data_IF_243515399455
#
_entry.id   IF_243515399455
#
_cell.length_a   1.000
_cell.length_b   1.000
_cell.length_c   1.000
_cell.angle_alpha   90.00
_cell.angle_beta   90.00
_cell.angle_gamma   90.00
#
_symmetry.space_group_name_H-M   'P 1'
#
loop_
_entity.id
_entity.type
_entity.pdbx_description
1 polymer ?
#
# COMPACT_ATOMS: atom_id res chain seq x y z
N UNK A 1 4.54 -10.51 32.79
CA UNK A 1 4.98 -9.74 31.41
C UNK A 1 4.05 -10.43 30.20
N UNK A 2 4.15 -12.05 30.64
CA UNK A 2 3.40 -13.00 29.77
C UNK A 2 2.79 -12.65 28.61
N UNK A 3 1.07 -12.01 29.41
CA UNK A 3 -0.23 -11.85 28.77
C UNK A 3 -0.23 -11.31 27.54
N UNK A 4 0.54 -10.49 26.83
CA UNK A 4 -0.06 -9.31 26.48
C UNK A 4 0.42 -10.30 24.35
N UNK A 5 1.17 -11.17 24.47
CA UNK A 5 1.71 -12.26 23.35
C UNK A 5 0.49 -12.88 23.26
N UNK A 6 -0.20 -13.90 24.72
CA UNK A 6 -1.23 -14.35 24.59
C UNK A 6 -2.37 -13.72 24.57
N UNK A 7 -2.90 -12.85 24.57
CA UNK A 7 -4.26 -12.17 23.62
C UNK A 7 -3.67 -11.70 22.46
N UNK A 8 -2.95 -11.15 21.75
CA UNK A 8 -2.53 -11.14 20.51
C UNK A 8 -2.88 -12.60 19.77
N UNK A 9 -2.65 -13.33 20.32
CA UNK A 9 -2.73 -15.13 19.60
C UNK A 9 -3.98 -15.58 19.31
N UNK A 10 -5.07 -15.19 19.67
CA UNK A 10 -6.54 -15.47 19.60
C UNK A 10 -7.16 -14.30 18.86
N UNK A 11 -6.83 -13.21 18.44
CA UNK A 11 -8.01 -12.38 17.83
C UNK A 11 -7.34 -12.95 16.10
N UNK A 12 -8.81 -13.67 15.88
CA UNK A 12 -8.68 -13.72 14.14
C UNK A 12 -9.20 -12.32 13.66
N UNK A 13 -8.40 -12.10 12.77
CA UNK A 13 -8.82 -10.78 11.92
C UNK A 13 -9.45 -11.10 10.60
N UNK A 14 -10.81 -10.33 10.57
CA UNK A 14 -11.64 -10.82 9.28
C UNK A 14 -10.81 -10.09 8.22
N UNK A 15 -11.26 -10.95 6.90
CA UNK A 15 -10.54 -11.11 5.68
C UNK A 15 -10.70 -9.36 5.04
N UNK A 16 -11.83 -8.87 5.59
CA UNK A 16 -12.12 -7.01 5.84
C UNK A 16 -10.52 -6.65 6.11
N UNK A 17 -10.61 -6.61 7.45
CA UNK A 17 -9.51 -5.90 8.33
C UNK A 17 -8.42 -6.35 7.96
N UNK A 18 -8.01 -7.30 7.59
CA UNK A 18 -6.99 -8.38 6.49
C UNK A 18 -6.76 -6.94 5.20
N UNK A 19 -7.78 -6.92 4.06
CA UNK A 19 -6.89 -6.56 3.43
C UNK A 19 -7.13 -5.02 3.45
N UNK A 20 -7.73 -4.45 4.17
CA UNK A 20 -7.58 -3.09 4.50
C UNK A 20 -6.13 -2.82 4.93
N UNK A 21 -5.66 -3.16 6.18
CA UNK A 21 -4.19 -3.03 6.60
C UNK A 21 -3.27 -3.43 5.10
N UNK A 22 -3.16 -4.19 4.26
CA UNK A 22 -2.70 -4.59 3.48
C UNK A 22 -2.14 -3.29 2.62
N UNK A 23 -4.23 -2.86 2.51
CA UNK A 23 -4.43 -1.91 1.13
C UNK A 23 -3.44 -0.30 1.84
N UNK A 24 -3.31 -0.38 2.90
CA UNK A 24 -2.50 0.73 3.48
C UNK A 24 -1.05 0.91 3.42
N UNK A 25 -0.74 -0.82 3.63
CA UNK A 25 0.48 -0.70 3.28
C UNK A 25 1.08 -0.23 1.99
N UNK A 26 0.48 -1.43 1.02
CA UNK A 26 0.45 -0.90 -0.09
C UNK A 26 0.79 0.83 -0.82
N UNK A 27 -0.47 1.20 -0.53
CA UNK A 27 -1.05 2.46 -1.01
C UNK A 27 -0.38 3.67 -0.30
N UNK A 28 -0.59 3.80 1.19
CA UNK A 28 0.58 4.63 1.30
C UNK A 28 1.99 4.75 1.87
N UNK A 29 2.18 3.35 2.32
CA UNK A 29 3.86 3.30 2.75
C UNK A 29 4.76 2.76 1.14
N UNK A 30 4.24 1.96 0.65
CA UNK A 30 5.34 1.43 -0.37
C UNK A 30 5.41 2.85 -1.47
N UNK A 31 4.12 3.57 -1.19
CA UNK A 31 4.12 4.72 -2.54
C UNK A 31 4.36 6.46 -2.11
N UNK A 32 5.41 5.79 -1.41
CA UNK A 32 5.98 7.34 -0.65
C UNK A 32 6.65 8.14 -1.84
N UNK A 33 7.58 7.64 -2.57
CA UNK A 33 8.08 8.19 -3.96
C UNK A 33 7.03 9.07 -5.07
N UNK A 34 5.81 7.96 -4.85
CA UNK A 34 5.10 8.31 -5.63
C UNK A 34 4.14 9.51 -5.14
N UNK A 35 4.07 9.34 -4.33
CA UNK A 35 3.52 10.92 -3.36
C UNK A 35 4.47 11.64 -3.45
N UNK A 36 6.06 11.70 -3.39
CA UNK A 36 6.40 13.38 -3.33
C UNK A 36 6.92 13.33 -4.56
N UNK A 37 6.70 12.69 -6.07
CA UNK A 37 6.66 13.26 -7.39
C UNK A 37 4.83 13.72 -7.67
N UNK A 38 4.15 13.79 -6.96
CA UNK A 38 2.74 14.32 -6.96
C UNK A 38 2.73 15.69 -6.52
N UNK A 39 3.49 15.59 -5.56
CA UNK A 39 3.24 16.68 -4.56
C UNK A 39 4.37 17.90 -5.53
N UNK A 40 5.73 17.22 -5.88
CA UNK A 40 6.30 18.52 -6.76
C UNK A 40 5.62 18.18 -8.25
N UNK A 41 4.90 17.31 -8.65
CA UNK A 41 4.12 18.04 -9.90
C UNK A 41 3.33 19.08 -10.03
N UNK A 42 2.27 18.86 -8.85
CA UNK A 42 1.02 19.75 -8.38
C UNK A 42 1.05 21.63 -8.35
N UNK A 43 0.12 21.55 -9.19
CA UNK A 43 0.17 23.53 -9.05
C UNK A 43 -0.40 24.04 -8.03
N UNK A 44 -0.68 23.03 -6.78
CA UNK A 44 -1.26 23.35 -5.65
C UNK A 44 0.01 23.70 -4.72
N UNK A 45 -0.62 24.40 -3.78
CA UNK A 45 0.03 25.06 -3.02
C UNK A 45 -0.30 25.40 -1.11
N UNK A 46 0.16 25.12 -0.36
CA UNK A 46 -0.41 25.50 0.78
C UNK A 46 -1.69 24.36 1.08
N UNK A 47 -2.61 24.57 1.43
CA UNK A 47 -3.40 23.77 2.09
C UNK A 47 -4.16 23.04 0.83
N UNK A 48 -4.08 23.89 -0.24
CA UNK A 48 -4.66 22.94 -1.29
C UNK A 48 -3.77 22.16 -1.81
N UNK A 49 -2.54 22.03 -1.74
CA UNK A 49 -1.86 20.61 -1.99
C UNK A 49 -1.78 19.75 -0.66
N UNK A 50 -1.99 19.87 0.33
CA UNK A 50 -2.81 18.92 1.33
C UNK A 50 -3.53 18.09 1.18
N UNK A 51 -4.87 18.94 1.13
CA UNK A 51 -6.14 18.44 0.76
C UNK A 51 -5.60 17.40 -0.57
N UNK A 52 -5.03 17.95 -1.57
CA UNK A 52 -5.22 17.11 -2.72
C UNK A 52 -4.37 15.80 -2.73
N UNK A 53 -2.80 15.98 -1.86
CA UNK A 53 -2.16 14.69 -1.75
C UNK A 53 -3.14 13.77 -0.73
N UNK A 54 -3.91 14.35 0.34
CA UNK A 54 -4.91 13.47 1.00
C UNK A 54 -6.01 12.66 0.51
N UNK A 55 -6.27 13.55 -0.57
CA UNK A 55 -7.46 13.29 -1.23
C UNK A 55 -6.37 11.89 -2.35
N UNK A 56 -6.12 11.83 -2.82
CA UNK A 56 -5.19 11.46 -3.77
C UNK A 56 -4.50 9.70 -2.93
N UNK A 57 -4.42 9.89 -1.79
CA UNK A 57 -3.66 8.57 -0.67
C UNK A 57 -5.15 8.01 -0.28
N UNK A 58 -6.14 8.72 -0.14
CA UNK A 58 -7.27 7.94 -0.08
C UNK A 58 -8.05 7.21 -1.11
N UNK A 59 -7.94 8.10 -2.13
CA UNK A 59 -8.18 7.13 -3.28
C UNK A 59 -7.09 6.01 -3.67
N UNK A 60 -5.71 6.05 -3.79
CA UNK A 60 -4.53 5.05 -3.83
C UNK A 60 -5.16 3.72 -2.99
N UNK A 61 -4.94 4.17 -1.73
CA UNK A 61 -5.38 2.89 -0.57
C UNK A 61 -6.84 2.49 -1.29
N UNK A 62 -8.03 2.59 -1.46
CA UNK A 62 -9.27 2.54 -1.61
C UNK A 62 -9.41 1.45 -3.27
N UNK A 63 -8.27 2.11 -4.34
CA UNK A 63 -8.05 1.33 -5.14
C UNK A 63 -7.43 0.04 -4.97
N UNK A 64 -6.18 0.00 -4.02
CA UNK A 64 -5.46 -1.20 -3.36
C UNK A 64 -6.86 -2.18 -2.87
N UNK A 65 -7.46 -1.60 -1.95
CA UNK A 65 -8.60 -1.82 -1.14
C UNK A 65 -9.68 -2.84 -2.28
N UNK A 66 -10.10 -2.20 -2.61
CA UNK A 66 -11.40 -2.43 -3.77
C UNK A 66 -10.38 -3.79 -4.66
N UNK A 67 -9.45 -4.07 -5.71
CA UNK A 67 -8.82 -4.79 -6.08
C UNK A 67 -8.57 -6.68 -5.08
N UNK A 68 -8.03 -5.96 -3.47
CA UNK A 68 -7.68 -7.22 -2.76
C UNK A 68 -9.19 -7.47 -2.13
N UNK A 69 -9.90 -6.98 -2.41
CA UNK A 69 -11.79 -7.96 -2.31
C UNK A 69 -12.05 -8.32 -3.44
N UNK A 70 -11.15 -8.11 -4.62
CA UNK A 70 -11.72 -9.26 -5.84
C UNK A 70 -10.58 -10.10 -5.62
N UNK A 71 -9.52 -9.89 -5.50
CA UNK A 71 -8.53 -10.73 -5.51
C UNK A 71 -8.36 -12.23 -4.21
N UNK A 72 -8.19 -11.20 -3.43
CA UNK A 72 -7.99 -12.49 -2.24
C UNK A 72 -9.97 -13.24 -1.66
N UNK A 73 -9.47 -14.89 -1.73
CA UNK A 73 -10.07 -15.32 -1.09
C UNK A 73 -9.61 -15.78 0.00
N UNK A 74 -10.82 -16.61 1.22
CA UNK A 74 -10.10 -17.23 2.21
C UNK A 74 -8.93 -17.56 2.60
N UNK A 75 -8.90 -18.53 0.99
CA UNK A 75 -7.79 -19.40 1.17
C UNK A 75 -5.93 -18.82 0.39
N UNK A 76 -6.04 -17.79 -0.61
CA UNK A 76 -5.11 -17.47 -1.31
C UNK A 76 -4.62 -15.83 -0.67
N UNK A 77 -5.88 -15.22 -0.05
CA UNK A 77 -5.17 -13.88 0.69
C UNK A 77 -3.63 -13.59 1.51
N UNK A 78 -3.29 -14.77 2.20
CA UNK A 78 -2.03 -14.79 2.97
C UNK A 78 -0.78 -14.65 1.70
N UNK A 79 -0.73 -15.78 0.88
CA UNK A 79 -0.24 -15.88 -0.23
C UNK A 79 0.09 -14.46 -1.42
N UNK A 80 -1.06 -14.01 -1.87
CA UNK A 80 -1.19 -13.05 -2.37
C UNK A 80 -0.46 -11.77 -1.45
N UNK A 81 -1.04 -11.49 -0.52
CA UNK A 81 0.05 -10.26 0.42
C UNK A 81 1.09 -10.30 0.73
N UNK A 82 1.89 -11.74 0.80
CA UNK A 82 3.24 -11.98 0.61
C UNK A 82 3.79 -11.70 -0.11
N UNK A 83 3.56 -11.99 -1.49
CA UNK A 83 4.02 -11.46 -2.77
C UNK A 83 3.77 -9.99 -3.39
N UNK A 84 2.74 -9.60 -3.15
CA UNK A 84 2.33 -8.06 -3.15
C UNK A 84 3.51 -7.24 -2.38
N UNK A 85 3.32 -7.62 -1.06
CA UNK A 85 4.50 -6.91 -0.25
C UNK A 85 5.76 -6.97 -0.61
N UNK A 86 6.31 -8.27 -0.89
CA UNK A 86 7.96 -8.43 -1.25
C UNK A 86 8.15 -7.87 -2.65
N UNK A 87 7.11 -8.15 -3.64
CA UNK A 87 7.60 -7.05 -5.48
C UNK A 87 7.34 -5.81 -4.96
N UNK A 88 6.22 -5.57 -4.31
CA UNK A 88 6.03 -3.65 -3.95
C UNK A 88 7.38 -3.29 -3.07
N UNK A 89 7.67 -4.02 -2.10
CA UNK A 89 8.76 -3.67 -1.52
C UNK A 89 10.11 -3.27 -2.27
N UNK A 90 10.09 -4.80 -3.15
CA UNK A 90 11.66 -3.82 -4.21
C UNK A 90 11.16 -3.12 -4.92
N UNK A 91 10.16 -2.95 -5.87
CA UNK A 91 9.74 -2.22 -6.80
C UNK A 91 9.99 -0.57 -5.84
N UNK A 92 9.70 -0.77 -4.70
CA UNK A 92 9.49 0.62 -3.94
C UNK A 92 11.03 1.22 -3.69
N UNK A 93 11.92 0.17 -3.10
CA UNK A 93 13.61 0.31 -3.22
C UNK A 93 13.97 0.89 -4.80
N UNK A 94 13.68 -0.32 -5.27
CA UNK A 94 14.40 0.31 -7.09
C UNK A 94 14.05 1.57 -7.51
N UNK A 95 12.60 1.97 -7.37
CA UNK A 95 11.95 3.36 -8.17
C UNK A 95 12.54 4.43 -7.61
N UNK A 96 12.80 3.95 -6.10
CA UNK A 96 13.36 5.26 -5.07
C UNK A 96 14.52 5.92 -4.92
N UNK A 97 15.31 5.05 -4.69
CA UNK A 97 16.85 4.57 -4.88
C UNK A 97 17.90 4.56 -5.94
N UNK A 98 17.75 3.84 -7.30
CA UNK A 98 17.79 3.81 -8.48
C UNK A 98 16.82 4.35 -10.15
N UNK A 99 16.25 4.98 -9.26
CA UNK A 99 15.32 6.10 -10.28
C UNK A 99 14.71 5.17 -11.29
N UNK A 100 14.68 3.94 -10.93
CA UNK A 100 14.47 3.11 -12.42
C UNK A 100 12.94 3.24 -12.27
N UNK A 101 12.45 3.44 -13.71
CA UNK A 101 10.98 3.30 -13.45
C UNK A 101 10.37 1.93 -14.37
N UNK A 102 9.44 1.42 -13.67
CA UNK A 102 9.10 0.02 -14.07
C UNK A 102 7.88 0.30 -14.73
N UNK A 103 8.25 -0.02 -16.35
CA UNK A 103 7.50 -0.11 -17.65
C UNK A 103 7.53 -0.75 -18.35
N UNK A 104 6.88 -1.38 -19.16
CA UNK A 104 6.70 -2.68 -20.24
C UNK A 104 7.85 -2.75 -21.08
N UNK A 105 8.32 -1.59 -21.36
CA UNK A 105 9.57 -1.44 -22.37
C UNK A 105 11.08 -2.07 -21.99
N UNK A 106 10.97 -2.54 -20.37
CA UNK A 106 12.01 -2.95 -19.93
C UNK A 106 11.80 -4.76 -19.95
N UNK A 107 10.89 -5.21 -20.57
CA UNK A 107 11.08 -6.31 -20.91
C UNK A 107 11.48 -7.14 -22.06
#
# INVERSE_FOLDING_TARGET
>A
MLNFFSTLRNKQISLFMFNLIIAIWLGAILNIGFYHQVHTLTPYFGVKAILFLAATLVILVATYYAVLQILNWKWTAKIFAILLIFIGGFSSYFVNTLGVIISPDQI
#
